data_IF_076895608284
#
_entry.id   IF_076895608284
#
_cell.length_a   1.000
_cell.length_b   1.000
_cell.length_c   1.000
_cell.angle_alpha   90.00
_cell.angle_beta   90.00
_cell.angle_gamma   90.00
#
_symmetry.space_group_name_H-M   'P 1'
#
loop_
_entity.id
_entity.type
_entity.pdbx_description
1 polymer ?
#
# COMPACT_ATOMS: atom_id res chain seq x y z
N UNK A 1 -37.51 8.12 14.47
CA UNK A 1 -36.01 8.09 14.36
C UNK A 1 -35.63 6.61 14.23
N UNK A 2 -36.74 5.21 15.16
CA UNK A 2 -35.46 4.57 15.06
C UNK A 2 -36.09 3.23 13.87
N UNK A 3 -37.36 3.57 13.01
CA UNK A 3 -37.05 2.75 11.42
C UNK A 3 -36.22 3.36 10.90
N UNK A 4 -35.64 4.70 10.75
CA UNK A 4 -34.41 4.98 10.05
C UNK A 4 -33.18 4.39 10.57
N UNK A 5 -33.04 4.53 11.38
CA UNK A 5 -31.89 3.70 11.79
C UNK A 5 -31.30 1.70 11.81
N UNK A 6 -32.95 1.39 11.44
CA UNK A 6 -32.99 0.27 10.89
C UNK A 6 -32.90 0.44 9.63
N UNK A 7 -33.26 0.91 8.86
CA UNK A 7 -32.98 1.50 7.15
C UNK A 7 -31.18 1.42 7.22
N UNK A 8 -30.81 2.03 7.86
CA UNK A 8 -29.40 2.17 7.60
C UNK A 8 -28.71 1.03 7.76
N UNK A 9 -29.05 0.60 8.88
CA UNK A 9 -28.16 -0.75 9.55
C UNK A 9 -27.87 -1.93 8.06
N UNK A 10 -29.50 -2.10 7.03
CA UNK A 10 -29.55 -3.21 6.61
C UNK A 10 -28.95 -2.72 4.96
N UNK A 11 -29.27 -1.14 4.89
CA UNK A 11 -28.64 -0.65 3.64
C UNK A 11 -27.13 -1.12 3.90
N UNK A 12 -26.22 -0.75 4.97
CA UNK A 12 -25.17 -0.71 5.09
C UNK A 12 -24.11 -2.44 5.05
N UNK A 13 -25.04 -3.38 6.01
CA UNK A 13 -25.12 -4.46 5.30
C UNK A 13 -24.71 -5.01 4.36
N UNK A 14 -26.09 -4.50 3.43
CA UNK A 14 -26.01 -4.80 2.04
C UNK A 14 -25.36 -4.14 0.98
N UNK A 15 -24.37 -3.02 1.61
CA UNK A 15 -23.55 -2.21 0.76
C UNK A 15 -22.18 -3.15 1.18
N UNK A 16 -21.73 -3.65 1.78
CA UNK A 16 -20.83 -4.07 2.52
C UNK A 16 -20.41 -5.45 2.31
N UNK A 17 -21.73 -6.39 2.02
CA UNK A 17 -21.66 -7.77 1.57
C UNK A 17 -21.23 -7.55 -0.16
N UNK A 18 -21.90 -6.74 -0.65
CA UNK A 18 -22.13 -6.66 -1.86
C UNK A 18 -20.34 -5.79 -2.32
N UNK A 19 -19.92 -5.37 -1.85
CA UNK A 19 -18.57 -4.85 -1.67
C UNK A 19 -17.44 -5.89 -1.72
N UNK A 20 -17.75 -6.84 -0.64
CA UNK A 20 -16.55 -7.63 -0.30
C UNK A 20 -16.69 -8.96 -1.58
N UNK A 21 -18.41 -9.07 -1.87
CA UNK A 21 -18.18 -10.23 -3.30
C UNK A 21 -17.41 -9.34 -4.21
N UNK A 22 -17.67 -8.17 -4.53
CA UNK A 22 -17.11 -7.53 -5.75
C UNK A 22 -15.63 -7.44 -5.94
N UNK A 23 -14.76 -7.40 -4.51
CA UNK A 23 -13.61 -7.31 -4.17
C UNK A 23 -13.05 -9.00 -4.44
N UNK A 24 -14.07 -9.96 -3.91
CA UNK A 24 -13.39 -11.57 -4.10
C UNK A 24 -13.50 -11.69 -5.47
N UNK A 25 -14.30 -11.34 -6.48
CA UNK A 25 -14.51 -11.85 -7.57
C UNK A 25 -13.06 -11.40 -8.42
N UNK A 26 -12.26 -10.27 -7.61
CA UNK A 26 -10.86 -10.35 -8.46
C UNK A 26 -9.67 -11.43 -8.35
N UNK A 27 -10.20 -12.42 -7.55
CA UNK A 27 -9.55 -13.48 -7.60
C UNK A 27 -10.01 -14.57 -8.37
N UNK A 28 -11.05 -14.54 -8.67
CA UNK A 28 -11.21 -15.32 -10.26
C UNK A 28 -11.61 -15.14 -11.94
N UNK A 29 -11.08 -13.71 -11.99
CA UNK A 29 -10.35 -12.91 -13.10
C UNK A 29 -11.46 -11.69 -13.58
N UNK A 30 -10.40 -11.42 -14.30
CA UNK A 30 -10.85 -10.15 -15.09
C UNK A 30 -12.08 -9.85 -15.43
N UNK A 31 -12.98 -9.72 -14.34
CA UNK A 31 -14.39 -9.47 -14.28
C UNK A 31 -15.22 -7.70 -14.19
N UNK A 32 -15.82 -7.07 -15.40
CA UNK A 32 -16.61 -5.74 -14.98
C UNK A 32 -16.94 -5.54 -13.58
N UNK A 33 -17.65 -6.45 -12.48
CA UNK A 33 -17.95 -6.04 -11.10
C UNK A 33 -16.11 -5.50 -10.29
N UNK A 34 -15.25 -6.56 -10.78
CA UNK A 34 -13.90 -6.54 -9.90
C UNK A 34 -13.00 -4.97 -10.44
N UNK A 35 -13.35 -4.97 -11.49
CA UNK A 35 -12.35 -3.28 -12.18
C UNK A 35 -13.58 -2.52 -11.25
N UNK A 36 -14.95 -2.49 -11.43
CA UNK A 36 -15.77 -1.55 -10.96
C UNK A 36 -15.49 -1.36 -9.11
N UNK A 37 -15.25 -2.25 -8.59
CA UNK A 37 -14.44 -2.48 -6.64
C UNK A 37 -12.94 -1.57 -7.03
N UNK A 38 -12.45 -1.98 -7.47
CA UNK A 38 -11.24 -1.85 -7.80
C UNK A 38 -11.05 -0.15 -7.84
N UNK A 39 -12.03 0.49 -9.18
CA UNK A 39 -12.29 2.07 -9.42
C UNK A 39 -12.65 2.43 -8.33
N UNK A 40 -13.84 2.36 -7.39
CA UNK A 40 -14.26 2.78 -6.30
C UNK A 40 -13.47 2.48 -5.31
N UNK A 41 -13.14 1.29 -4.49
CA UNK A 41 -11.89 1.57 -3.86
C UNK A 41 -10.59 2.58 -3.42
N UNK A 42 -10.35 2.99 -4.82
CA UNK A 42 -8.71 3.93 -4.85
C UNK A 42 -9.36 5.26 -5.33
N UNK A 43 -10.81 5.21 -6.12
CA UNK A 43 -11.25 6.89 -5.78
C UNK A 43 -11.66 7.03 -4.20
N UNK A 44 -12.60 6.32 -3.90
CA UNK A 44 -12.60 6.65 -2.53
C UNK A 44 -11.86 6.82 -1.35
N UNK A 45 -10.57 6.11 -1.41
CA UNK A 45 -9.67 6.16 -0.75
C UNK A 45 -8.84 7.12 -0.85
N UNK A 46 -8.13 8.01 -2.46
CA UNK A 46 -8.00 8.97 -3.27
C UNK A 46 -8.48 10.24 -2.45
N UNK A 47 -10.24 9.90 -2.62
CA UNK A 47 -10.52 11.07 -2.01
C UNK A 47 -11.02 11.60 -0.80
N UNK A 48 -10.84 10.57 0.01
CA UNK A 48 -10.62 10.65 1.89
C UNK A 48 -9.07 10.74 2.09
N UNK A 49 -8.06 10.08 1.11
CA UNK A 49 -6.34 10.63 1.72
C UNK A 49 -6.15 12.66 1.11
N UNK A 50 -7.64 12.68 0.44
CA UNK A 50 -7.69 14.13 -0.01
C UNK A 50 -7.79 14.82 0.42
N UNK A 51 -9.37 14.89 1.45
CA UNK A 51 -9.76 15.39 2.27
C UNK A 51 -9.01 15.78 3.76
N UNK A 52 -8.44 14.26 4.00
CA UNK A 52 -7.12 14.36 5.15
C UNK A 52 -6.39 15.37 5.03
N UNK A 53 -5.80 15.65 3.87
CA UNK A 53 -4.49 16.18 3.39
C UNK A 53 -5.55 17.49 3.66
N UNK A 54 -6.33 18.45 3.11
CA UNK A 54 -6.63 19.36 3.04
C UNK A 54 -6.82 19.92 4.42
N UNK A 55 -7.61 18.89 5.32
CA UNK A 55 -8.25 19.12 6.35
C UNK A 55 -6.85 18.95 7.47
N UNK A 56 -6.02 18.26 7.60
CA UNK A 56 -4.60 18.55 8.80
C UNK A 56 -3.47 18.84 8.27
N UNK A 57 -3.11 18.78 6.55
CA UNK A 57 -1.84 19.64 6.56
C UNK A 57 -2.03 20.79 5.35
N UNK A 58 -3.25 21.39 4.46
CA UNK A 58 -2.67 22.47 4.01
C UNK A 58 -3.58 23.47 4.68
N UNK A 59 -4.70 23.34 5.24
CA UNK A 59 -5.84 23.83 6.11
C UNK A 59 -4.91 24.67 7.39
N UNK A 60 -4.54 23.91 8.23
CA UNK A 60 -3.20 24.69 9.65
C UNK A 60 -1.95 24.75 8.87
N UNK A 61 -1.31 24.47 8.13
CA UNK A 61 -0.03 24.73 8.08
C UNK A 61 -0.30 25.80 7.05
N UNK A 62 -0.26 26.09 5.62
CA UNK A 62 -0.71 26.83 4.60
C UNK A 62 -1.82 27.98 4.92
N UNK A 63 -2.99 27.75 4.97
CA UNK A 63 -4.56 28.99 5.03
C UNK A 63 -4.54 29.89 6.11
N UNK A 64 -4.26 28.98 7.47
CA UNK A 64 -4.51 29.51 8.93
C UNK A 64 -3.09 30.80 8.69
N UNK A 65 -2.27 30.40 8.40
CA UNK A 65 -0.96 31.37 8.84
C UNK A 65 -1.01 32.78 8.27
N UNK A 66 -1.43 32.61 6.70
CA UNK A 66 -1.50 33.13 5.50
C UNK A 66 -2.97 34.41 5.71
N UNK A 67 -4.04 33.58 6.43
CA UNK A 67 -4.97 34.50 7.04
C UNK A 67 -4.78 35.53 7.83
N UNK A 68 -4.20 34.83 9.02
CA UNK A 68 -4.17 35.23 10.34
C UNK A 68 -3.42 36.97 9.90
N UNK A 69 -1.78 36.39 9.48
CA UNK A 69 -0.81 37.26 9.78
C UNK A 69 -0.04 37.38 8.12
N UNK A 70 -0.64 37.94 7.24
CA UNK A 70 -0.13 37.93 5.67
C UNK A 70 1.50 38.84 5.68
N UNK A 71 1.57 39.81 6.05
CA UNK A 71 2.57 40.86 6.60
C UNK A 71 3.82 39.90 7.37
N UNK A 72 3.68 39.66 8.14
CA UNK A 72 4.52 39.28 9.36
C UNK A 72 4.96 37.51 9.13
N UNK A 73 3.97 36.52 8.18
CA UNK A 73 4.53 35.58 7.07
C UNK A 73 5.58 35.65 6.15
N UNK A 74 5.36 36.85 5.40
CA UNK A 74 6.23 37.19 4.92
C UNK A 74 8.46 37.23 5.51
N UNK A 75 8.32 37.82 6.92
CA UNK A 75 9.39 38.11 7.56
C UNK A 75 9.90 36.96 7.82
N UNK A 76 9.02 36.04 8.82
CA UNK A 76 9.56 34.73 9.43
C UNK A 76 9.07 33.49 8.93
N UNK A 77 8.66 33.59 7.44
CA UNK A 77 8.63 31.72 7.11
C UNK A 77 8.47 32.63 5.04
N UNK A 78 9.96 33.24 4.52
CA UNK A 78 9.56 33.37 3.61
C UNK A 78 9.32 32.24 2.27
N UNK A 79 9.54 31.07 3.48
CA UNK A 79 9.40 29.53 2.74
C UNK A 79 8.32 29.29 2.13
N UNK A 80 7.46 29.33 3.05
CA UNK A 80 5.58 29.45 3.24
C UNK A 80 5.19 29.80 1.55
N UNK A 81 5.98 30.76 1.30
CA UNK A 81 5.49 31.84 0.15
C UNK A 81 6.09 30.75 -1.41
N UNK A 82 7.24 30.18 -1.42
CA UNK A 82 7.93 29.58 -1.93
C UNK A 82 6.99 28.45 -2.04
N UNK A 83 6.76 27.75 -1.35
CA UNK A 83 5.27 26.89 -1.14
C UNK A 83 4.65 26.50 -1.71
N UNK A 84 3.59 27.64 -1.56
CA UNK A 84 2.31 28.33 -2.10
C UNK A 84 2.28 28.36 -3.81
N UNK A 85 3.14 28.63 -3.63
CA UNK A 85 3.99 29.01 -5.52
C UNK A 85 4.16 27.99 -6.13
N UNK A 86 5.10 27.62 -5.64
CA UNK A 86 5.10 25.85 -6.41
C UNK A 86 4.07 24.71 -6.25
N UNK A 87 3.12 25.26 -5.05
CA UNK A 87 1.86 24.50 -5.59
C UNK A 87 1.22 25.13 -5.69
N UNK A 88 0.70 26.46 -6.64
CA UNK A 88 -0.16 26.75 -7.65
C UNK A 88 0.47 26.63 -8.49
N UNK A 89 1.47 26.39 -9.18
CA UNK A 89 2.38 26.78 -10.75
C UNK A 89 2.09 25.04 -10.65
N UNK A 90 2.26 24.26 -9.48
CA UNK A 90 1.58 22.26 -9.91
C UNK A 90 0.47 21.96 -10.19
N UNK A 91 -0.55 22.78 -9.57
CA UNK A 91 -1.95 22.79 -9.71
C UNK A 91 -1.92 23.35 -11.23
N UNK A 92 -1.84 24.59 -11.89
CA UNK A 92 -1.68 25.02 -12.69
C UNK A 92 -0.84 23.92 -13.77
N UNK A 93 0.62 23.52 -14.30
CA UNK A 93 0.99 22.63 -15.08
C UNK A 93 0.28 21.35 -14.94
N UNK A 94 -0.42 20.77 -13.61
CA UNK A 94 -1.27 19.81 -13.75
C UNK A 94 -2.42 20.05 -14.36
N UNK A 95 -3.29 21.25 -14.58
CA UNK A 95 -4.26 21.27 -14.77
C UNK A 95 -4.23 21.26 -16.38
N UNK A 96 -3.30 22.16 -17.05
CA UNK A 96 -2.59 22.31 -18.25
C UNK A 96 -2.17 21.12 -18.92
N UNK A 97 -1.59 19.82 -18.27
CA UNK A 97 -1.13 18.69 -18.50
C UNK A 97 -2.17 17.91 -19.25
N UNK A 98 -3.00 18.11 -17.77
CA UNK A 98 -4.77 17.00 -18.08
C UNK A 98 -5.42 17.95 -19.84
N UNK A 99 -5.67 19.00 -19.82
CA UNK A 99 -6.44 19.68 -20.84
C UNK A 99 -5.74 19.64 -22.03
N UNK A 100 -4.01 19.53 -22.15
CA UNK A 100 -3.45 18.83 -23.39
C UNK A 100 -3.29 17.41 -23.79
N UNK A 101 -3.45 16.37 -23.13
CA UNK A 101 -3.52 15.40 -23.28
C UNK A 101 -4.87 14.32 -23.95
N UNK A 102 -6.34 15.63 -23.49
CA UNK A 102 -7.94 15.31 -23.40
C UNK A 102 -7.47 15.78 -25.08
N UNK A 103 -7.09 16.36 -26.14
CA UNK A 103 -6.55 16.94 -27.14
C UNK A 103 -5.99 16.03 -27.94
N UNK A 104 -5.85 15.09 -28.56
CA UNK A 104 -5.08 14.47 -29.27
C UNK A 104 -4.71 15.04 -31.07
N UNK A 105 -4.39 16.34 -30.95
CA UNK A 105 -3.94 17.26 -31.85
C UNK A 105 -2.63 16.27 -32.73
N UNK A 106 -3.39 15.54 -33.95
CA UNK A 106 -1.84 15.44 -34.68
C UNK A 106 -1.38 16.71 -35.60
N UNK A 107 -1.06 17.80 -35.24
CA UNK A 107 -0.26 19.19 -35.61
C UNK A 107 0.27 19.87 -34.85
N UNK A 108 1.48 19.46 -35.45
CA UNK A 108 3.03 20.15 -35.24
C UNK A 108 2.19 21.82 -34.82
N UNK A 109 2.18 22.26 -33.40
CA UNK A 109 1.90 23.73 -33.00
C UNK A 109 3.32 24.27 -32.33
N UNK A 110 4.18 25.21 -32.73
CA UNK A 110 4.83 25.59 -32.43
C UNK A 110 5.14 25.75 -30.87
N UNK A 111 5.52 25.63 -29.88
CA UNK A 111 5.43 25.53 -28.34
C UNK A 111 6.09 27.06 -27.94
N UNK A 112 5.26 28.01 -27.49
CA UNK A 112 5.78 28.67 -27.48
C UNK A 112 6.41 28.78 -26.06
N UNK A 113 7.69 29.22 -25.97
CA UNK A 113 8.67 29.75 -24.66
C UNK A 113 7.81 29.91 -23.12
N UNK A 114 7.00 30.14 -23.05
CA UNK A 114 6.35 30.27 -21.95
C UNK A 114 5.80 28.99 -21.58
N UNK A 115 5.32 28.49 -22.01
CA UNK A 115 4.86 26.61 -21.87
C UNK A 115 5.96 25.81 -21.97
N UNK A 116 7.04 25.95 -22.75
CA UNK A 116 8.20 25.25 -22.27
C UNK A 116 8.60 25.78 -21.27
N UNK A 117 8.79 27.12 -20.62
CA UNK A 117 9.36 27.11 -18.89
C UNK A 117 8.01 26.83 -17.77
N UNK A 118 6.97 26.47 -18.38
CA UNK A 118 5.73 26.28 -17.22
C UNK A 118 5.90 24.49 -17.37
N UNK A 119 6.20 23.60 -18.67
CA UNK A 119 6.84 22.49 -18.59
C UNK A 119 7.84 22.16 -17.66
N UNK A 120 8.83 22.85 -17.71
CA UNK A 120 10.09 22.68 -16.93
C UNK A 120 10.08 23.24 -15.39
N UNK A 121 9.35 24.04 -15.33
CA UNK A 121 8.81 24.43 -13.50
C UNK A 121 8.00 23.63 -12.88
N UNK A 122 7.52 22.63 -14.07
CA UNK A 122 6.39 21.49 -13.43
C UNK A 122 6.86 19.98 -13.11
N UNK A 123 8.33 19.99 -13.35
CA UNK A 123 9.17 19.05 -13.39
C UNK A 123 9.97 18.82 -11.64
N UNK A 124 9.87 20.30 -11.68
CA UNK A 124 10.30 19.95 -10.23
C UNK A 124 9.32 19.92 -8.79
N UNK A 125 8.12 20.59 -8.71
CA UNK A 125 7.28 19.86 -7.52
C UNK A 125 7.39 18.25 -7.27
N UNK A 126 6.65 17.94 -8.89
CA UNK A 126 6.75 16.30 -9.07
C UNK A 126 8.16 15.41 -8.48
N UNK A 127 9.35 16.04 -8.96
CA UNK A 127 10.29 15.76 -8.53
C UNK A 127 10.48 15.52 -7.02
N UNK A 128 10.27 17.00 -6.47
CA UNK A 128 10.40 17.10 -5.21
C UNK A 128 8.59 15.90 -4.34
N UNK A 129 7.96 15.92 -4.73
CA UNK A 129 6.77 15.47 -4.48
C UNK A 129 7.38 13.43 -4.40
N UNK A 130 7.69 12.90 -5.47
CA UNK A 130 8.66 11.81 -5.83
C UNK A 130 9.18 11.53 -4.61
N UNK A 131 10.52 12.34 -4.72
CA UNK A 131 11.87 12.28 -3.50
C UNK A 131 11.30 12.09 -2.10
N UNK A 132 9.89 12.86 -1.94
CA UNK A 132 9.45 12.98 -0.76
C UNK A 132 8.76 11.58 -0.18
N UNK A 133 7.94 11.39 -0.92
CA UNK A 133 7.01 9.94 -1.48
C UNK A 133 8.44 9.11 -1.11
N UNK A 134 9.46 8.69 -1.45
CA UNK A 134 10.35 7.85 -1.45
C UNK A 134 11.09 7.80 -0.32
N UNK A 135 11.40 8.83 0.00
CA UNK A 135 12.00 9.24 1.36
C UNK A 135 11.17 8.68 2.44
N UNK A 136 10.08 9.08 2.54
CA UNK A 136 8.89 8.88 3.61
C UNK A 136 8.65 6.93 3.60
N UNK A 137 8.18 6.49 2.54
CA UNK A 137 8.31 5.41 2.75
C UNK A 137 9.98 4.08 3.27
N UNK A 138 10.71 5.03 2.56
CA UNK A 138 12.13 4.29 3.10
C UNK A 138 12.28 4.60 4.84
N UNK A 139 11.61 6.11 5.05
CA UNK A 139 12.31 6.01 6.79
C UNK A 139 10.89 4.89 7.17
N UNK A 140 9.90 4.61 6.75
CA UNK A 140 8.52 4.12 7.29
C UNK A 140 9.12 2.55 7.46
N UNK A 141 9.97 1.95 6.04
CA UNK A 141 10.67 0.98 6.08
C UNK A 141 11.86 0.50 7.40
N UNK A 142 12.45 1.22 7.43
CA UNK A 142 13.26 1.98 8.08
C UNK A 142 12.99 1.91 9.77
N UNK A 143 12.10 2.45 10.19
CA UNK A 143 11.70 3.06 11.84
C UNK A 143 10.84 1.36 12.15
N UNK A 144 9.83 1.65 11.07
CA UNK A 144 8.74 0.01 11.01
C UNK A 144 9.43 -1.19 11.26
N UNK A 145 10.29 -1.68 10.49
CA UNK A 145 10.89 -3.03 10.53
C UNK A 145 12.72 -2.91 10.54
N UNK A 146 13.16 -2.51 10.06
CA UNK A 146 14.72 -2.39 9.75
C UNK A 146 15.00 -2.67 11.40
N UNK A 147 14.98 -0.64 12.08
CA UNK A 147 15.37 -1.15 13.50
C UNK A 147 14.78 -1.37 14.41
N UNK A 148 13.86 -1.91 14.64
CA UNK A 148 13.34 -3.19 15.71
C UNK A 148 13.39 -4.38 15.58
N UNK A 149 14.43 -4.90 14.22
CA UNK A 149 14.66 -6.58 13.92
C UNK A 149 16.40 -6.19 14.18
N UNK A 150 16.79 -5.23 13.70
CA UNK A 150 18.44 -4.58 13.69
C UNK A 150 18.57 -5.08 15.77
N UNK A 151 17.71 -4.19 16.21
CA UNK A 151 17.93 -3.72 18.02
C UNK A 151 17.73 -5.20 18.68
N UNK A 152 16.64 -5.77 18.38
CA UNK A 152 15.94 -7.27 18.31
C UNK A 152 16.78 -8.14 18.37
N UNK A 153 17.87 -8.18 17.36
CA UNK A 153 18.83 -9.72 16.56
C UNK A 153 19.97 -8.84 17.66
N UNK A 154 20.18 -7.77 17.80
CA UNK A 154 21.67 -6.97 18.32
C UNK A 154 21.17 -7.67 19.83
N UNK A 155 20.52 -7.64 20.26
CA UNK A 155 20.53 -7.43 21.57
C UNK A 155 20.24 -9.23 21.87
N UNK A 156 19.84 -10.26 21.51
CA UNK A 156 19.76 -11.69 21.35
C UNK A 156 20.76 -12.44 20.46
N UNK A 157 22.15 -11.81 19.81
CA UNK A 157 22.69 -12.11 18.89
C UNK A 157 24.04 -12.40 19.47
N UNK A 158 24.93 -13.01 20.91
CA UNK A 158 26.16 -13.33 21.63
C UNK A 158 25.48 -13.82 22.72
N UNK A 159 24.32 -14.35 23.13
CA UNK A 159 24.16 -15.25 24.31
C UNK A 159 24.78 -16.29 24.38
N UNK A 160 26.13 -16.47 24.18
CA UNK A 160 26.63 -17.66 24.38
C UNK A 160 26.77 -18.65 25.43
N UNK A 161 26.23 -18.24 26.33
CA UNK A 161 26.09 -18.46 27.82
C UNK A 161 25.37 -19.10 28.47
N UNK A 162 23.50 -19.97 28.09
CA UNK A 162 22.76 -20.81 29.00
C UNK A 162 22.26 -21.70 28.09
N UNK A 163 22.53 -22.24 26.83
CA UNK A 163 21.78 -23.34 26.17
C UNK A 163 22.17 -23.62 25.12
N UNK A 164 22.58 -24.89 24.65
CA UNK A 164 23.12 -25.31 23.27
C UNK A 164 21.82 -25.14 22.22
N UNK A 165 20.62 -25.14 22.15
CA UNK A 165 19.70 -25.11 21.88
C UNK A 165 19.58 -23.71 21.33
N UNK A 166 20.06 -22.44 22.20
CA UNK A 166 20.06 -20.92 21.58
C UNK A 166 21.56 -20.71 20.50
N UNK A 167 22.55 -21.10 20.90
CA UNK A 167 23.81 -21.60 20.45
C UNK A 167 23.71 -22.24 18.71
N UNK A 168 22.94 -22.94 18.54
CA UNK A 168 22.20 -23.55 17.48
C UNK A 168 21.64 -22.41 16.81
N UNK A 169 20.63 -21.88 17.23
CA UNK A 169 19.39 -20.87 16.67
C UNK A 169 20.57 -19.61 16.19
N UNK A 170 21.39 -19.15 16.98
CA UNK A 170 22.27 -18.48 16.53
C UNK A 170 23.29 -18.66 15.24
N UNK A 171 23.68 -19.33 15.21
CA UNK A 171 24.80 -20.11 14.40
C UNK A 171 23.93 -20.69 13.08
N UNK A 172 22.46 -21.12 13.03
CA UNK A 172 21.35 -21.12 12.14
C UNK A 172 21.01 -19.95 11.51
N UNK A 173 21.09 -18.64 11.95
CA UNK A 173 20.51 -17.58 11.47
C UNK A 173 21.98 -16.84 11.13
N UNK A 174 22.96 -17.16 11.69
CA UNK A 174 24.01 -16.29 10.61
C UNK A 174 24.12 -17.01 9.23
N UNK A 175 23.98 -18.24 9.69
CA UNK A 175 24.48 -19.15 8.06
C UNK A 175 23.32 -18.96 7.52
N UNK A 176 21.91 -18.87 7.68
CA UNK A 176 21.01 -18.27 6.84
C UNK A 176 21.33 -16.69 6.46
N UNK A 177 21.63 -15.77 7.52
CA UNK A 177 21.74 -14.35 6.79
C UNK A 177 22.75 -14.16 5.43
N UNK A 178 23.74 -14.94 6.36
CA UNK A 178 25.02 -15.11 5.67
C UNK A 178 24.37 -16.12 3.98
N UNK A 179 24.01 -16.70 3.74
CA UNK A 179 23.53 -17.38 2.49
C UNK A 179 22.45 -16.55 1.66
N UNK A 180 21.22 -15.89 2.38
CA UNK A 180 20.82 -14.83 1.93
C UNK A 180 21.26 -13.70 1.65
N UNK A 181 22.23 -13.05 1.93
CA UNK A 181 23.12 -12.14 1.41
C UNK A 181 23.74 -12.55 0.48
N UNK A 182 24.62 -13.75 0.38
CA UNK A 182 25.02 -14.00 -0.71
C UNK A 182 24.12 -14.40 -2.40
N UNK A 183 22.93 -14.51 -2.36
CA UNK A 183 21.97 -14.82 -2.87
C UNK A 183 21.96 -13.39 -3.84
N UNK A 184 22.03 -12.25 -3.00
CA UNK A 184 21.51 -11.13 -3.35
C UNK A 184 22.76 -10.29 -3.97
N UNK A 185 23.92 -10.10 -3.41
CA UNK A 185 24.97 -9.92 -3.73
C UNK A 185 26.19 -9.95 -4.63
N UNK A 186 25.47 -11.59 -4.87
CA UNK A 186 27.18 -11.69 -5.92
C UNK A 186 26.31 -12.23 -6.90
N UNK A 187 26.27 -11.52 -8.18
CA UNK A 187 26.46 -12.59 -9.51
C UNK A 187 27.63 -13.59 -9.72
N UNK A 188 27.11 -14.87 -9.22
CA UNK A 188 27.61 -15.92 -8.97
C UNK A 188 29.00 -16.39 -9.99
N UNK A 189 28.26 -15.94 -11.23
CA UNK A 189 29.79 -15.79 -12.36
C UNK A 189 30.82 -14.86 -11.85
N UNK A 190 30.70 -13.83 -11.75
CA UNK A 190 31.90 -12.44 -11.24
C UNK A 190 32.79 -13.07 -10.18
N UNK A 191 32.10 -13.66 -8.92
CA UNK A 191 33.18 -14.03 -7.70
C UNK A 191 34.22 -15.41 -8.43
N UNK A 192 33.38 -16.34 -8.75
CA UNK A 192 34.08 -17.43 -9.18
C UNK A 192 34.86 -17.81 -10.50
N UNK A 193 35.77 -16.55 -11.13
CA UNK A 193 36.77 -15.96 -11.66
C UNK A 193 38.01 -16.22 -10.71
N UNK A 194 38.44 -17.26 -10.85
CA UNK A 194 40.10 -17.22 -10.64
C UNK A 194 39.81 -18.20 -8.54
N UNK A 195 38.64 -18.65 -8.29
CA UNK A 195 38.88 -18.97 -7.04
C UNK A 195 39.41 -20.74 -7.21
N UNK A 196 39.58 -21.32 -6.39
CA UNK A 196 39.77 -22.70 -5.97
C UNK A 196 38.99 -23.87 -6.29
N UNK A 197 38.61 -24.92 -6.75
CA UNK A 197 37.30 -25.38 -7.48
C UNK A 197 36.30 -26.28 -6.10
N UNK A 198 36.92 -26.54 -4.89
CA UNK A 198 36.06 -26.50 -4.07
C UNK A 198 35.32 -25.84 -3.06
N UNK A 199 36.28 -24.49 -3.09
CA UNK A 199 35.41 -23.40 -2.67
C UNK A 199 34.04 -22.70 -3.82
N UNK A 200 34.30 -22.52 -5.08
CA UNK A 200 33.22 -22.37 -5.94
C UNK A 200 32.25 -23.45 -5.52
N UNK A 201 32.35 -25.00 -5.45
CA UNK A 201 31.65 -26.24 -5.26
C UNK A 201 30.89 -25.59 -3.34
N UNK A 202 31.15 -25.37 -2.79
CA UNK A 202 30.88 -25.00 -1.07
C UNK A 202 29.58 -23.81 -1.48
N UNK A 203 30.62 -22.65 -2.17
CA UNK A 203 29.71 -20.99 -2.64
C UNK A 203 28.36 -21.32 -3.42
N UNK A 204 28.73 -22.27 -4.37
CA UNK A 204 26.98 -23.17 -5.22
C UNK A 204 26.30 -23.72 -4.35
N UNK A 205 26.61 -24.22 -3.29
CA UNK A 205 25.85 -25.42 -2.61
C UNK A 205 25.27 -24.14 -1.73
N UNK A 206 26.01 -23.15 -1.15
CA UNK A 206 25.52 -21.97 -0.13
C UNK A 206 24.42 -20.75 -1.06
N UNK A 207 24.54 -20.96 -2.25
CA UNK A 207 23.58 -20.21 -2.84
C UNK A 207 22.42 -20.46 -3.37
N UNK A 208 22.47 -22.29 -3.63
CA UNK A 208 21.30 -22.88 -3.79
C UNK A 208 20.82 -23.27 -2.65
N UNK A 209 20.88 -23.56 -1.54
CA UNK A 209 20.15 -23.21 -0.03
C UNK A 209 19.36 -21.85 0.39
N UNK A 210 20.24 -20.87 0.02
CA UNK A 210 19.84 -19.62 0.04
C UNK A 210 18.52 -19.21 -0.63
N UNK A 211 18.51 -19.68 -2.11
CA UNK A 211 17.95 -19.32 -3.20
C UNK A 211 16.22 -20.42 -3.08
N UNK A 212 16.78 -21.76 -2.36
CA UNK A 212 15.23 -22.62 -1.46
C UNK A 212 15.07 -22.14 -0.44
N UNK A 213 15.57 -21.17 0.64
CA UNK A 213 15.03 -20.84 1.63
C UNK A 213 14.21 -19.65 1.14
N UNK A 214 14.43 -18.51 0.64
CA UNK A 214 14.35 -17.65 -0.30
C UNK A 214 12.60 -17.92 -0.79
N UNK A 215 12.73 -19.26 -1.78
CA UNK A 215 11.26 -19.82 -2.25
C UNK A 215 9.86 -20.02 -0.95
N UNK A 216 10.72 -20.88 -0.07
CA UNK A 216 10.00 -20.97 1.14
C UNK A 216 9.67 -20.12 1.54
N UNK A 217 9.71 -19.01 2.43
CA UNK A 217 9.88 -17.88 2.77
C UNK A 217 9.15 -17.09 2.34
N UNK A 218 8.95 -16.68 0.83
CA UNK A 218 8.18 -16.23 0.10
C UNK A 218 6.83 -16.95 -0.07
N UNK A 219 6.64 -17.99 -0.21
CA UNK A 219 5.40 -19.08 0.06
C UNK A 219 4.86 -19.33 1.45
N UNK A 220 5.53 -18.71 2.67
CA UNK A 220 4.89 -19.05 4.01
C UNK A 220 4.34 -17.54 4.17
N UNK A 221 4.90 -16.55 3.94
CA UNK A 221 4.41 -15.29 3.57
C UNK A 221 3.29 -14.79 2.68
N UNK A 222 2.98 -15.86 1.61
CA UNK A 222 1.39 -15.46 0.76
C UNK A 222 0.87 -16.43 1.23
N UNK A 223 1.05 -17.20 1.93
CA UNK A 223 0.01 -18.25 2.73
C UNK A 223 -0.28 -17.71 3.76
N UNK A 224 0.03 -17.04 4.84
CA UNK A 224 0.03 -16.50 6.04
C UNK A 224 -1.42 -15.20 5.15
N UNK A 225 -0.60 -14.22 4.26
CA UNK A 225 -2.05 -13.56 3.69
C UNK A 225 -3.16 -13.83 3.10
N UNK A 226 -3.24 -15.28 2.88
CA UNK A 226 -4.14 -15.81 2.71
C UNK A 226 -4.76 -16.58 3.41
N UNK A 227 -4.20 -17.04 4.53
CA UNK A 227 -5.17 -17.05 5.49
C UNK A 227 -5.78 -16.21 6.11
N UNK A 228 -5.59 -14.57 6.68
CA UNK A 228 -5.70 -13.92 6.91
C UNK A 228 -7.43 -13.03 6.39
N UNK A 229 -7.20 -13.17 4.44
CA UNK A 229 -8.02 -12.67 3.58
C UNK A 229 -9.09 -13.97 3.78
N UNK A 230 -8.85 -15.46 3.50
CA UNK A 230 -9.75 -16.25 4.24
C UNK A 230 -10.52 -16.29 5.50
N UNK A 231 -10.01 -15.80 6.72
CA UNK A 231 -10.45 -15.43 7.82
C UNK A 231 -11.56 -14.41 7.87
N UNK A 232 -11.21 -13.51 6.86
CA UNK A 232 -11.94 -11.94 6.85
C UNK A 232 -13.15 -12.50 5.94
N UNK A 233 -13.27 -13.64 4.96
CA UNK A 233 -14.11 -13.64 4.15
C UNK A 233 -15.11 -14.80 5.49
N UNK A 234 -14.88 -15.58 5.91
CA UNK A 234 -15.65 -16.67 6.86
C UNK A 234 -15.94 -15.64 7.62
N UNK A 235 -15.61 -14.20 8.54
CA UNK A 235 -16.29 -13.85 9.17
C UNK A 235 -17.18 -12.49 8.71
N UNK A 236 -17.20 -12.33 7.23
CA UNK A 236 -18.01 -11.76 6.67
C UNK A 236 -19.11 -12.63 6.37
N UNK A 237 -18.90 -14.12 6.52
CA UNK A 237 -19.91 -14.66 5.71
C UNK A 237 -20.31 -14.99 6.99
N UNK A 238 -20.17 -14.89 8.13
CA UNK A 238 -21.10 -15.37 9.34
C UNK A 238 -21.58 -14.04 9.77
N UNK A 239 -20.95 -13.33 9.75
CA UNK A 239 -22.01 -11.54 9.93
C UNK A 239 -22.98 -11.43 8.92
N UNK A 240 -22.93 -11.99 7.66
CA UNK A 240 -23.67 -11.81 6.87
C UNK A 240 -25.11 -13.19 6.90
N UNK A 241 -24.52 -13.96 6.98
CA UNK A 241 -25.42 -15.55 7.57
C UNK A 241 -26.64 -15.20 8.48
N UNK A 242 -25.84 -14.42 9.76
CA UNK A 242 -26.57 -14.20 11.41
C UNK A 242 -27.30 -12.60 10.81
N UNK A 243 -26.84 -11.93 10.30
CA UNK A 243 -27.91 -10.48 9.64
C UNK A 243 -29.10 -11.00 8.99
N UNK A 244 -28.92 -11.90 8.32
CA UNK A 244 -29.96 -12.79 7.45
C UNK A 244 -30.84 -13.09 8.29
N UNK A 245 -30.70 -14.24 8.90
CA UNK A 245 -31.24 -14.80 10.17
C UNK A 245 -31.95 -13.76 10.92
N UNK A 246 -31.30 -12.85 11.13
CA UNK A 246 -32.03 -11.45 12.10
C UNK A 246 -33.32 -10.93 11.86
N UNK A 247 -33.31 -10.93 10.16
CA UNK A 247 -33.91 -10.41 9.56
C UNK A 247 -35.19 -11.01 8.99
N UNK A 248 -36.04 -10.30 9.15
CA UNK A 248 -37.10 -10.95 9.15
C UNK A 248 -37.31 -11.91 8.03
N UNK A 249 -36.75 -11.57 6.73
CA UNK A 249 -36.67 -11.91 5.23
C UNK A 249 -36.58 -13.68 5.50
N UNK A 250 -36.42 -14.41 6.55
CA UNK A 250 -36.15 -15.92 6.52
C UNK A 250 -37.64 -16.46 7.21
N UNK A 251 -38.07 -15.56 8.01
CA UNK A 251 -40.10 -15.99 8.26
C UNK A 251 -40.62 -15.39 7.42
N UNK A 252 -40.42 -14.51 6.03
CA UNK A 252 -41.23 -14.70 4.59
C UNK A 252 -40.93 -15.42 3.73
N UNK A 253 -40.06 -15.95 3.57
CA UNK A 253 -39.62 -17.15 2.88
C UNK A 253 -40.02 -18.77 3.39
N UNK A 254 -40.08 -18.83 4.65
CA UNK A 254 -40.55 -19.84 5.12
C UNK A 254 -42.25 -19.93 5.48
N UNK A 255 -42.82 -18.62 5.20
CA UNK A 255 -44.40 -18.87 4.86
C UNK A 255 -44.66 -18.57 3.62
N UNK A 256 -43.84 -18.75 2.29
CA UNK A 256 -43.84 -18.50 1.48
C UNK A 256 -43.57 -20.02 0.87
N UNK A 257 -43.27 -20.45 1.56
CA UNK A 257 -42.82 -22.26 1.06
C UNK A 257 -43.72 -23.08 2.04
N UNK A 258 -44.23 -22.68 3.03
CA UNK A 258 -45.22 -23.44 3.81
C UNK A 258 -46.73 -23.23 2.60
N UNK A 259 -46.91 -21.81 2.21
CA UNK A 259 -47.94 -21.81 1.15
C UNK A 259 -48.19 -22.07 0.23
N UNK A 260 -46.98 -22.87 -0.12
CA UNK A 260 -46.65 -23.57 -1.33
C UNK A 260 -46.19 -25.43 -1.68
N UNK A 261 -45.82 -26.16 0.18
CA UNK A 261 -46.02 -26.99 0.73
C UNK A 261 -47.13 -27.56 0.94
N UNK A 262 -47.82 -26.74 1.33
CA UNK A 262 -49.05 -27.42 1.98
C UNK A 262 -50.27 -27.00 1.42
N UNK A 263 -50.94 -28.25 0.46
CA UNK A 263 -52.22 -29.05 0.40
C UNK A 263 -51.86 -30.58 0.13
#
# INVERSE_FOLDING_TARGET
>A
MADLQFFLTDATLWVSFFFSLMIFSMIFGDNFLSRLAQYMLVGIAIGYLGALVIQHVLRPRLFEPLYYSPVATLVVAPQLWVVFGLGVLMVAAGIERILAQRFPSDQRQPVTRLQQWLRGAGIIPAALMLGVGIAVVFIGIMQGTFWPLFWHTAQSGLNWADSVSLALSSVLILLLTTATLLVWTAPVGQITRGQPTWVRYLLQWWVAIGKRALWFASGVLVARILASQLSLLIARLTFFLEGLRQSGLWQWAALIWRGIGGT
#
